data_IF_770527545946
#
_entry.id   IF_770527545946
#
_cell.length_a   1.000
_cell.length_b   1.000
_cell.length_c   1.000
_cell.angle_alpha   90.00
_cell.angle_beta   90.00
_cell.angle_gamma   90.00
#
_symmetry.space_group_name_H-M   'P 1'
#
loop_
_entity.id
_entity.type
_entity.pdbx_description
1 polymer ?
#
# COMPACT_ATOMS: atom_id res chain seq x y z
N UNK A 1 5.81 -8.46 -8.51
CA UNK A 1 4.59 -8.44 -7.72
C UNK A 1 3.99 -9.87 -7.66
N UNK A 2 3.69 -10.28 -8.55
CA UNK A 2 2.11 -11.94 -8.18
C UNK A 2 3.09 -12.75 -7.65
N UNK A 3 4.19 -12.79 -8.28
CA UNK A 3 4.79 -14.05 -7.32
C UNK A 3 5.16 -14.10 -6.28
N UNK A 4 5.90 -13.06 -5.58
CA UNK A 4 6.24 -12.74 -4.72
C UNK A 4 4.63 -12.64 -3.49
N UNK A 5 4.08 -11.69 -4.03
CA UNK A 5 2.58 -11.81 -3.35
C UNK A 5 1.72 -13.27 -2.85
N UNK A 6 1.83 -14.31 -4.36
CA UNK A 6 1.45 -15.39 -3.84
C UNK A 6 2.17 -16.03 -2.73
N UNK A 7 3.08 -16.37 -3.18
CA UNK A 7 4.28 -17.19 -2.10
C UNK A 7 4.93 -16.87 -1.18
N UNK A 8 4.31 -15.46 -0.95
CA UNK A 8 5.04 -15.17 0.27
C UNK A 8 4.34 -14.40 1.07
N UNK A 9 3.56 -13.12 0.89
CA UNK A 9 2.65 -12.32 1.28
C UNK A 9 1.64 -13.05 2.05
N UNK A 10 0.84 -13.87 1.05
CA UNK A 10 -0.08 -14.50 0.89
C UNK A 10 -0.50 -15.62 2.09
N UNK A 11 1.10 -16.53 2.35
CA UNK A 11 1.43 -17.26 3.55
C UNK A 11 1.65 -16.83 4.56
N UNK A 12 2.24 -15.45 5.02
CA UNK A 12 2.65 -15.02 6.07
C UNK A 12 1.33 -13.93 6.35
N UNK A 13 0.46 -13.51 5.85
CA UNK A 13 -1.00 -12.92 6.47
C UNK A 13 -2.07 -13.52 6.59
N UNK A 14 -1.60 -15.57 6.87
CA UNK A 14 -2.50 -16.26 7.48
C UNK A 14 -3.48 -17.12 6.10
N UNK A 15 -3.11 -16.80 4.79
CA UNK A 15 -3.97 -17.65 3.69
C UNK A 15 -5.36 -17.52 3.93
N UNK A 16 -6.23 -16.66 4.60
CA UNK A 16 -7.30 -16.02 5.08
C UNK A 16 -7.91 -14.92 3.85
N UNK A 17 -9.81 -15.01 3.60
CA UNK A 17 -9.61 -14.17 2.98
C UNK A 17 -9.68 -12.79 3.12
N UNK A 18 -9.07 -12.05 4.28
CA UNK A 18 -8.47 -10.82 4.71
C UNK A 18 -7.40 -11.10 4.07
N UNK A 19 -6.40 -11.90 4.01
CA UNK A 19 -4.94 -11.62 3.15
C UNK A 19 -5.14 -11.61 1.89
N UNK A 20 -5.99 -12.14 1.26
CA UNK A 20 -5.99 -12.12 0.00
C UNK A 20 -7.01 -10.29 -0.55
N UNK A 21 -7.72 -9.89 -0.17
CA UNK A 21 -8.04 -8.75 -0.02
C UNK A 21 -7.09 -7.80 0.40
N UNK A 22 -5.92 -8.27 1.60
CA UNK A 22 -4.79 -7.31 1.87
C UNK A 22 -3.67 -7.45 0.32
N UNK A 23 -3.53 -8.50 -0.20
CA UNK A 23 -2.61 -9.13 -1.73
C UNK A 23 -3.21 -8.40 -2.92
N UNK A 24 -4.58 -8.10 -2.99
CA UNK A 24 -5.01 -7.05 -3.83
C UNK A 24 -4.57 -5.72 -3.61
N UNK A 25 -5.03 -5.22 -2.28
CA UNK A 25 -3.96 -4.39 -2.61
C UNK A 25 -3.03 -3.84 -2.28
N UNK A 26 -2.04 -4.96 -2.20
CA UNK A 26 -0.69 -4.90 -2.41
C UNK A 26 -0.15 -4.22 -4.05
N UNK A 27 -1.03 -5.40 -4.64
CA UNK A 27 -0.44 -5.75 -6.21
C UNK A 27 -1.15 -4.04 -6.66
N UNK A 28 -2.45 -4.20 -6.19
CA UNK A 28 -3.34 -2.72 -6.88
C UNK A 28 -1.97 -1.10 -6.09
N UNK A 29 -1.33 -1.28 -5.24
CA UNK A 29 -0.79 0.08 -4.60
C UNK A 29 1.00 -0.13 -5.71
N UNK A 30 1.34 -1.48 -6.14
CA UNK A 30 2.59 -1.67 -7.01
C UNK A 30 2.46 -1.60 -8.15
N UNK A 31 0.92 -1.11 -8.68
CA UNK A 31 0.47 -0.44 -10.13
C UNK A 31 0.66 0.65 -9.89
N UNK A 32 0.21 1.66 -9.32
CA UNK A 32 0.39 2.93 -8.78
C UNK A 32 0.77 3.74 -7.60
N UNK A 33 -0.74 3.94 -7.26
CA UNK A 33 -0.50 4.31 -6.15
C UNK A 33 -1.61 3.93 -4.80
N UNK A 34 -1.76 4.25 -3.75
CA UNK A 34 -2.95 4.33 -2.38
C UNK A 34 -4.14 3.77 -3.05
N UNK A 35 -4.73 5.33 -3.86
CA UNK A 35 -6.00 4.96 -4.72
C UNK A 35 -6.09 4.00 -5.53
N UNK A 36 -4.76 3.54 -6.17
CA UNK A 36 -4.94 1.98 -7.17
C UNK A 36 -4.78 1.31 -6.47
N UNK A 37 -4.61 0.60 -4.96
CA UNK A 37 -4.72 0.03 -3.83
C UNK A 37 -6.08 -0.45 -3.32
N UNK A 38 -6.65 0.70 -3.14
CA UNK A 38 -8.11 0.64 -2.63
C UNK A 38 -9.07 0.31 -3.75
N UNK A 39 -9.05 1.13 -4.76
CA UNK A 39 -9.81 0.17 -6.02
C UNK A 39 -9.96 -1.26 -6.38
N UNK A 40 -8.98 -1.70 -6.17
CA UNK A 40 -8.66 -2.89 -6.50
C UNK A 40 -9.29 -4.28 -4.39
N UNK A 41 -9.02 -3.10 -3.66
CA UNK A 41 -9.58 -4.27 -2.79
C UNK A 41 -11.14 -3.61 -2.77
N UNK A 42 -11.98 -3.01 -3.18
CA UNK A 42 -13.47 -2.58 -3.15
C UNK A 42 -13.62 -3.65 -4.53
N UNK A 43 -13.24 -3.40 -5.52
CA UNK A 43 -13.13 -4.47 -6.44
C UNK A 43 -13.66 -6.12 -5.99
N UNK A 44 -12.56 -6.42 -4.89
CA UNK A 44 -12.83 -8.12 -3.86
C UNK A 44 -13.51 -7.94 -3.38
N UNK A 45 -14.04 -7.05 -2.91
CA UNK A 45 -15.15 -6.74 -1.49
C UNK A 45 -16.62 -6.87 -1.96
N UNK A 46 -16.69 -5.96 -3.06
CA UNK A 46 -17.59 -5.94 -4.26
C UNK A 46 -18.09 -7.29 -4.36
N UNK A 47 -17.54 -8.24 -4.84
CA UNK A 47 -17.81 -9.70 -5.64
C UNK A 47 -18.01 -10.54 -4.05
N UNK A 48 -17.11 -10.52 -3.16
CA UNK A 48 -17.20 -11.77 -1.90
C UNK A 48 -17.34 -11.32 -0.52
N UNK A 49 -17.84 -9.86 -0.53
CA UNK A 49 -17.96 -9.54 1.02
C UNK A 49 -16.83 -8.43 1.47
N UNK A 50 -17.23 -7.75 1.93
CA UNK A 50 -16.27 -6.60 3.06
C UNK A 50 -15.38 -6.99 3.51
N UNK A 51 -14.42 -6.96 3.72
CA UNK A 51 -13.05 -7.31 4.27
C UNK A 51 -12.62 -5.98 5.53
N UNK A 52 -13.01 -5.39 6.30
CA UNK A 52 -13.15 -4.54 7.32
C UNK A 52 -11.52 -4.37 7.93
N UNK A 53 -11.06 -5.23 8.23
CA UNK A 53 -9.71 -5.55 8.64
C UNK A 53 -8.61 -5.15 7.55
N UNK A 54 -8.82 -5.53 6.40
CA UNK A 54 -7.73 -5.27 5.20
C UNK A 54 -8.38 -3.62 4.91
N UNK A 55 -9.32 -2.59 4.33
CA UNK A 55 -9.90 -1.52 4.18
C UNK A 55 -9.19 -1.04 5.35
N UNK A 56 -9.18 -1.33 6.53
CA UNK A 56 -8.25 -0.43 7.98
C UNK A 56 -6.65 -0.67 7.84
N UNK A 57 -6.06 -1.70 7.35
CA UNK A 57 -4.70 -2.11 7.61
C UNK A 57 -3.84 -1.42 6.28
N UNK A 58 -4.33 -1.02 5.46
CA UNK A 58 -3.84 -1.38 3.91
C UNK A 58 -3.22 0.27 3.83
N UNK A 59 -4.83 1.05 4.19
CA UNK A 59 -4.41 2.50 3.47
C UNK A 59 -4.09 3.40 5.07
N UNK A 60 -3.45 2.69 6.28
CA UNK A 60 -2.85 3.22 7.50
C UNK A 60 -1.44 2.99 7.20
N UNK A 61 -1.40 1.17 6.83
CA UNK A 61 0.41 0.85 6.19
C UNK A 61 0.43 1.73 4.74
N UNK A 62 0.31 1.08 3.90
CA UNK A 62 0.62 2.16 2.68
C UNK A 62 0.67 2.88 2.09
N UNK A 63 -0.15 4.16 3.06
CA UNK A 63 -0.17 5.61 2.75
C UNK A 63 0.67 6.39 3.66
N UNK A 64 0.07 6.14 4.96
CA UNK A 64 0.54 6.95 6.18
C UNK A 64 1.50 7.00 6.98
N UNK A 65 1.94 5.73 7.31
CA UNK A 65 3.46 5.08 7.52
C UNK A 65 4.52 5.42 6.62
N UNK A 66 4.01 5.08 5.70
CA UNK A 66 5.28 4.88 4.38
C UNK A 66 5.58 6.66 4.98
N UNK A 67 4.29 7.72 4.63
CA UNK A 67 4.88 8.57 4.56
C UNK A 67 5.95 9.60 5.93
N UNK A 68 5.70 8.65 7.09
CA UNK A 68 6.45 9.54 8.01
C UNK A 68 8.42 9.43 7.28
N UNK A 69 8.49 8.20 6.74
CA UNK A 69 10.12 8.48 6.05
C UNK A 69 9.81 8.55 4.27
N UNK A 70 9.23 8.69 3.44
CA UNK A 70 9.17 9.20 2.57
C UNK A 70 8.81 10.89 2.49
N UNK A 71 8.21 11.43 3.47
CA UNK A 71 8.38 13.40 3.32
C UNK A 71 9.43 13.49 3.97
N UNK A 72 10.43 13.22 4.71
CA UNK A 72 11.37 14.06 5.40
C UNK A 72 12.96 13.48 4.54
N UNK A 73 12.90 12.30 3.77
CA UNK A 73 13.64 11.83 2.71
C UNK A 73 13.57 12.86 1.61
N UNK A 74 12.64 13.22 0.92
CA UNK A 74 11.88 13.96 0.38
C UNK A 74 12.63 15.53 0.20
N UNK A 75 12.01 15.96 1.71
CA UNK A 75 12.71 17.14 2.12
C UNK A 75 14.13 17.18 1.95
N UNK A 76 14.84 16.23 2.49
CA UNK A 76 16.42 16.15 2.83
C UNK A 76 16.85 16.58 1.41
N UNK A 77 16.36 15.11 0.39
CA UNK A 77 16.84 15.17 -0.95
C UNK A 77 16.54 16.63 -1.49
N UNK A 78 15.27 17.57 -1.44
CA UNK A 78 15.20 18.84 -1.73
C UNK A 78 16.54 19.89 -1.64
N UNK A 79 16.33 19.85 0.09
CA UNK A 79 17.52 20.70 0.25
C UNK A 79 19.13 20.63 -0.18
N UNK A 80 19.23 19.17 -0.43
CA UNK A 80 20.92 19.00 -0.67
C UNK A 80 21.24 19.16 -2.10
N UNK A 81 19.66 18.73 -2.67
CA UNK A 81 20.11 18.85 -4.48
C UNK A 81 19.63 20.66 -4.77
N UNK A 82 18.60 21.05 -4.40
CA UNK A 82 18.38 22.40 -4.54
C UNK A 82 18.99 23.68 -3.61
N UNK A 83 19.92 23.96 -4.47
CA UNK A 83 20.75 25.46 -3.67
C UNK A 83 19.79 26.01 -4.02
N UNK A 84 19.28 27.03 -2.74
CA UNK A 84 18.31 28.33 -3.36
C UNK A 84 17.10 28.53 -2.68
N UNK A 85 16.49 27.06 -2.27
CA UNK A 85 15.14 26.83 -2.16
C UNK A 85 14.53 27.12 -0.57
N UNK A 86 15.64 28.11 0.08
CA UNK A 86 15.80 28.18 1.56
C UNK A 86 16.38 29.90 1.57
N UNK A 87 16.06 30.57 1.27
CA UNK A 87 16.21 32.16 1.30
C UNK A 87 14.49 32.69 1.95
#
# INVERSE_FOLDING_TARGET
MILIVYFVVFRILGSNYDAAVMCSGLCGHGLGATPSAIVNMTAINEKYGMSRKAMMIVPIVGAFLVDIIYQPTTVWFIKTFVKGFVQ
#
